data_IF_341358159337
#
_entry.id   IF_341358159337
#
_cell.length_a   1.000
_cell.length_b   1.000
_cell.length_c   1.000
_cell.angle_alpha   90.00
_cell.angle_beta   90.00
_cell.angle_gamma   90.00
#
_symmetry.space_group_name_H-M   'P 1'
#
loop_
_entity.id
_entity.type
_entity.pdbx_description
1 polymer ?
#
# COMPACT_ATOMS: atom_id res chain seq x y z
N UNK A 1 6.42 29.53 -8.53
CA UNK A 1 6.21 30.15 -7.52
C UNK A 1 5.24 29.34 -6.08
N UNK A 2 3.76 29.23 -6.82
CA UNK A 2 2.66 28.55 -6.35
C UNK A 2 3.45 26.98 -6.48
N UNK A 3 4.05 26.52 -7.13
CA UNK A 3 4.14 25.29 -6.87
C UNK A 3 5.50 24.27 -5.61
N UNK A 4 6.46 25.57 -5.53
CA UNK A 4 7.57 25.42 -4.84
C UNK A 4 6.98 25.64 -3.19
N UNK A 5 5.97 26.46 -3.36
CA UNK A 5 5.45 26.92 -2.23
C UNK A 5 4.37 25.93 -1.21
N UNK A 6 3.49 24.98 -2.38
CA UNK A 6 3.02 23.86 -2.01
C UNK A 6 3.86 22.27 -1.66
N UNK A 7 5.04 22.13 -2.16
CA UNK A 7 5.79 21.15 -2.15
C UNK A 7 6.65 21.39 -0.69
N UNK A 8 6.83 22.49 -0.46
CA UNK A 8 7.61 23.21 0.88
C UNK A 8 6.31 22.82 2.11
N UNK A 9 5.15 23.55 1.56
CA UNK A 9 3.87 22.71 2.54
C UNK A 9 3.65 21.40 2.87
N UNK A 10 3.90 20.71 1.60
CA UNK A 10 3.36 19.37 1.79
C UNK A 10 4.68 18.42 2.51
N UNK A 11 6.12 18.90 2.16
CA UNK A 11 6.65 18.14 3.00
C UNK A 11 6.86 18.62 4.15
N UNK A 12 6.93 19.45 4.65
CA UNK A 12 6.62 20.39 6.16
C UNK A 12 5.88 19.52 6.73
N UNK A 13 4.65 19.32 6.17
CA UNK A 13 3.15 18.24 7.13
C UNK A 13 3.95 17.03 7.05
N UNK A 14 4.68 16.30 5.84
CA UNK A 14 5.25 15.39 5.76
C UNK A 14 6.39 14.74 7.20
N UNK A 15 7.03 15.72 7.23
CA UNK A 15 8.29 15.88 8.24
C UNK A 15 7.61 15.50 9.47
N UNK A 16 6.29 16.94 9.85
CA UNK A 16 5.33 16.26 10.83
C UNK A 16 4.66 15.14 11.37
N UNK A 17 4.25 15.00 10.66
CA UNK A 17 3.62 13.11 10.38
C UNK A 17 4.99 12.34 10.66
N UNK A 18 6.40 12.17 10.07
CA UNK A 18 7.26 11.51 10.36
C UNK A 18 7.51 11.54 11.93
N UNK A 19 7.93 12.62 12.32
CA UNK A 19 8.46 12.75 13.36
C UNK A 19 7.44 12.48 14.66
N UNK A 20 6.08 13.04 14.56
CA UNK A 20 5.07 11.69 14.91
C UNK A 20 5.01 10.16 15.11
N UNK A 21 5.09 10.11 14.25
CA UNK A 21 5.58 8.66 14.37
C UNK A 21 7.09 7.87 14.85
N UNK A 22 7.56 8.64 14.73
CA UNK A 22 9.16 8.15 15.21
C UNK A 22 8.83 8.70 17.13
N UNK A 23 8.59 9.86 17.40
CA UNK A 23 7.66 9.79 18.54
C UNK A 23 7.02 9.08 19.46
N UNK A 24 6.30 8.56 18.67
CA UNK A 24 4.99 7.58 18.85
C UNK A 24 5.81 5.97 19.24
N UNK A 25 6.88 5.40 18.10
CA UNK A 25 7.27 4.83 18.35
C UNK A 25 8.78 4.09 19.38
N UNK A 26 8.94 5.36 19.59
CA UNK A 26 9.79 5.82 20.87
C UNK A 26 9.08 5.26 22.18
N UNK A 27 8.02 6.32 22.31
CA UNK A 27 6.99 5.64 23.49
C UNK A 27 6.61 4.12 23.68
N UNK A 28 6.08 3.81 22.32
CA UNK A 28 5.96 2.39 22.02
C UNK A 28 6.72 1.29 22.58
N UNK A 29 8.01 1.48 22.65
CA UNK A 29 9.04 0.39 23.47
C UNK A 29 8.55 0.76 24.52
N UNK A 30 8.73 1.78 25.45
CA UNK A 30 8.78 2.42 27.07
C UNK A 30 7.18 1.33 27.74
N UNK A 31 6.40 1.49 26.88
CA UNK A 31 4.90 1.24 27.32
C UNK A 31 4.72 -0.26 26.98
N UNK A 32 5.72 -1.15 26.85
CA UNK A 32 5.95 -2.05 26.72
C UNK A 32 5.91 -2.91 28.19
N UNK A 33 5.61 -3.77 28.83
CA UNK A 33 6.92 -4.29 30.24
C UNK A 33 7.57 -4.81 30.05
N UNK A 34 8.23 -4.37 30.80
CA UNK A 34 9.50 -4.81 30.93
C UNK A 34 10.22 -3.80 30.71
N UNK A 35 12.24 -3.99 31.57
CA UNK A 35 13.05 -2.75 31.00
C UNK A 35 13.64 -3.07 29.73
N UNK A 36 13.29 -2.42 28.77
CA UNK A 36 14.03 -1.91 27.49
C UNK A 36 15.41 -3.12 27.54
N UNK A 37 16.45 -2.67 28.61
CA UNK A 37 17.78 -3.40 28.39
C UNK A 37 17.82 -4.75 28.55
N UNK A 38 16.75 -5.47 29.97
CA UNK A 38 16.50 -6.67 30.00
C UNK A 38 15.72 -7.54 28.96
N UNK A 39 14.70 -6.91 28.42
CA UNK A 39 13.99 -7.06 26.61
C UNK A 39 14.95 -7.36 25.67
N UNK A 40 16.10 -6.56 25.62
CA UNK A 40 17.20 -6.67 23.82
C UNK A 40 18.05 -7.72 24.88
N UNK A 41 18.68 -7.89 26.04
CA UNK A 41 19.57 -9.01 26.55
C UNK A 41 18.47 -10.27 26.50
N UNK A 42 17.46 -10.72 26.76
CA UNK A 42 16.85 -11.61 26.39
C UNK A 42 16.58 -12.28 24.79
N UNK A 43 16.63 -11.14 24.35
CA UNK A 43 16.70 -11.45 22.39
C UNK A 43 18.00 -11.92 22.25
N UNK A 44 19.21 -11.45 22.92
CA UNK A 44 20.68 -11.73 22.62
C UNK A 44 20.54 -12.47 23.47
N UNK A 45 19.96 -13.70 24.18
CA UNK A 45 20.10 -15.13 24.76
C UNK A 45 21.28 -14.54 26.07
N UNK A 46 21.25 -13.54 26.55
CA UNK A 46 22.18 -13.56 27.53
C UNK A 46 21.24 -12.86 28.66
N UNK A 47 21.39 -13.74 29.64
CA UNK A 47 20.61 -13.37 31.24
C UNK A 47 21.44 -12.28 32.29
N UNK A 48 22.77 -12.48 31.56
CA UNK A 48 24.15 -11.67 32.70
C UNK A 48 23.32 -10.27 33.15
N UNK A 49 23.56 -10.16 34.17
CA UNK A 49 22.98 -8.50 34.78
C UNK A 49 24.03 -8.11 34.41
N UNK A 50 25.83 -8.02 34.32
CA UNK A 50 26.50 -6.89 33.91
C UNK A 50 26.72 -6.58 32.38
N UNK A 51 25.72 -7.73 31.32
CA UNK A 51 25.26 -7.08 30.02
C UNK A 51 24.01 -6.53 29.79
N UNK A 52 23.16 -6.78 30.73
CA UNK A 52 22.19 -5.70 30.84
C UNK A 52 22.46 -4.26 31.43
N UNK A 53 23.17 -3.95 32.31
CA UNK A 53 23.94 -2.55 32.91
C UNK A 53 24.72 -1.96 31.52
N UNK A 54 25.97 -2.79 30.84
CA UNK A 54 26.21 -2.50 30.03
C UNK A 54 25.02 -1.93 28.64
N UNK A 55 24.59 -2.78 28.17
CA UNK A 55 22.97 -2.69 27.16
C UNK A 55 22.52 -1.08 27.55
N UNK A 56 22.09 -0.69 29.23
CA UNK A 56 21.34 0.51 29.61
C UNK A 56 22.44 1.46 29.69
N UNK A 57 23.59 1.10 30.00
CA UNK A 57 24.43 2.50 29.81
C UNK A 57 25.02 2.81 28.36
N UNK A 58 25.23 1.72 27.17
CA UNK A 58 25.18 2.02 25.79
C UNK A 58 24.02 2.40 25.08
N UNK A 59 23.44 2.14 25.57
CA UNK A 59 22.03 2.45 24.84
C UNK A 59 21.00 4.05 25.48
N UNK A 60 22.03 4.49 26.28
CA UNK A 60 21.96 5.73 27.21
C UNK A 60 20.57 6.02 28.39
N UNK A 61 19.56 4.52 28.06
CA UNK A 61 19.13 4.19 29.04
C UNK A 61 18.33 4.68 30.60
N UNK A 62 19.81 4.97 30.87
CA UNK A 62 19.77 5.72 32.51
C UNK A 62 19.86 7.24 32.36
N UNK A 63 19.60 7.37 31.39
CA UNK A 63 19.26 9.20 31.05
C UNK A 63 17.91 9.30 31.42
N UNK A 64 17.47 10.80 31.54
CA UNK A 64 16.35 11.61 31.25
C UNK A 64 15.73 11.17 30.22
N UNK A 65 14.05 11.18 30.23
CA UNK A 65 13.53 10.75 29.07
C UNK A 65 13.76 11.56 27.78
N UNK A 66 13.85 12.69 28.23
CA UNK A 66 14.26 13.51 26.59
C UNK A 66 15.41 13.42 26.49
N UNK A 67 16.51 13.22 26.73
CA UNK A 67 17.60 12.78 26.33
C UNK A 67 17.62 11.84 25.22
N UNK A 68 17.16 10.64 26.10
CA UNK A 68 17.01 9.22 25.36
C UNK A 68 16.30 9.32 24.06
N UNK A 69 14.81 10.65 23.93
CA UNK A 69 14.65 10.95 22.77
C UNK A 69 15.38 11.41 21.74
N UNK A 70 16.05 12.51 22.23
CA UNK A 70 16.65 13.22 21.39
C UNK A 70 18.06 12.16 20.68
N UNK A 71 18.27 11.45 21.54
CA UNK A 71 19.19 10.70 20.75
C UNK A 71 19.08 9.33 20.15
N UNK A 72 17.28 8.96 20.28
CA UNK A 72 16.83 8.03 19.04
C UNK A 72 16.59 9.16 18.17
N UNK A 73 16.32 9.97 17.98
CA UNK A 73 15.88 10.74 17.00
C UNK A 73 17.59 10.79 16.36
N UNK A 74 18.14 11.66 17.07
CA UNK A 74 19.84 11.72 16.06
C UNK A 74 19.89 10.19 15.05
N UNK A 75 19.82 9.04 16.12
CA UNK A 75 20.07 7.76 15.39
C UNK A 75 19.18 7.67 14.20
N UNK A 76 17.94 7.94 14.24
CA UNK A 76 17.03 7.71 13.31
C UNK A 76 17.50 8.90 12.17
N UNK A 77 17.73 10.57 12.73
CA UNK A 77 18.34 11.05 11.28
C UNK A 77 19.44 10.77 10.99
N UNK A 78 20.63 9.65 11.14
CA UNK A 78 21.48 9.33 10.69
C UNK A 78 21.33 7.57 9.76
N UNK A 79 19.89 7.70 9.85
CA UNK A 79 19.63 6.00 9.40
C UNK A 79 19.87 4.73 9.53
N UNK A 80 20.25 5.11 11.46
CA UNK A 80 20.34 3.96 12.69
C UNK A 80 18.92 3.86 13.15
N UNK A 81 18.52 2.81 12.61
CA UNK A 81 17.16 1.92 13.03
C UNK A 81 17.52 1.06 14.19
N UNK A 82 19.25 0.86 14.29
CA UNK A 82 19.58 -0.23 15.49
C UNK A 82 19.82 -1.84 14.86
N UNK A 83 20.12 -2.88 16.01
CA UNK A 83 20.14 -4.28 15.24
C UNK A 83 19.72 -5.06 15.90
N UNK A 84 19.08 -5.99 14.64
CA UNK A 84 18.02 -7.43 14.91
C UNK A 84 19.41 -7.94 15.86
N UNK A 85 19.12 -8.41 17.07
CA UNK A 85 19.57 -9.57 17.67
C UNK A 85 19.17 -10.71 17.51
N UNK A 86 17.84 -11.21 16.75
CA UNK A 86 17.62 -12.43 16.11
C UNK A 86 18.27 -12.69 14.91
N UNK A 87 18.48 -11.88 13.98
CA UNK A 87 19.02 -11.98 12.21
C UNK A 87 20.38 -11.69 12.74
N UNK A 88 21.10 -11.21 13.79
CA UNK A 88 22.31 -10.91 14.19
C UNK A 88 22.73 -10.10 12.96
N UNK A 89 21.87 -8.16 12.19
CA UNK A 89 21.96 -7.82 11.28
C UNK A 89 21.59 -6.27 11.39
N UNK A 90 22.24 -5.41 10.78
CA UNK A 90 21.60 -3.99 10.95
C UNK A 90 19.75 -4.25 10.60
N UNK A 91 19.02 -3.49 10.99
CA UNK A 91 17.63 -3.79 10.79
C UNK A 91 17.39 -2.76 9.35
N UNK A 92 18.65 -1.88 9.06
CA UNK A 92 18.16 -1.24 7.87
C UNK A 92 18.00 -1.97 6.67
N UNK A 93 19.44 -2.85 6.79
CA UNK A 93 19.75 -4.07 5.36
C UNK A 93 18.46 -5.01 5.29
N UNK A 94 17.98 -5.59 6.58
CA UNK A 94 16.46 -6.50 6.40
C UNK A 94 15.37 -5.62 5.64
N UNK A 95 15.46 -4.30 6.03
CA UNK A 95 14.36 -3.81 5.52
C UNK A 95 14.57 -3.25 3.72
N UNK A 96 15.64 -3.12 3.74
CA UNK A 96 15.91 -2.75 2.36
C UNK A 96 16.14 -3.82 1.21
N UNK A 97 16.31 -5.31 1.69
CA UNK A 97 16.18 -6.33 1.23
C UNK A 97 14.82 -6.35 0.83
N UNK A 98 13.88 -6.24 1.14
CA UNK A 98 12.27 -6.78 1.72
C UNK A 98 11.65 -5.65 0.72
N UNK A 99 12.19 -4.02 0.52
CA UNK A 99 11.71 -3.30 0.07
C UNK A 99 10.94 -3.80 -1.23
N UNK A 100 12.14 -4.26 -2.25
CA UNK A 100 11.33 -4.25 -3.51
C UNK A 100 10.67 -5.10 -3.86
N UNK A 101 10.73 -6.36 -2.89
CA UNK A 101 9.46 -7.24 -3.18
C UNK A 101 8.02 -6.63 -3.04
N UNK A 102 7.95 -5.87 -1.84
CA UNK A 102 6.75 -5.73 -1.52
C UNK A 102 6.29 -4.01 -2.63
N UNK A 103 7.10 -3.12 -3.11
CA UNK A 103 7.16 -2.11 -4.07
C UNK A 103 6.35 -3.06 -5.58
N UNK A 104 6.58 -4.30 -5.58
CA UNK A 104 6.53 -5.08 -6.54
C UNK A 104 4.76 -5.24 -7.09
N UNK A 105 4.85 -5.81 -5.85
CA UNK A 105 3.93 -6.26 -5.56
C UNK A 105 2.62 -5.40 -5.76
N UNK A 106 2.75 -4.20 -4.68
CA UNK A 106 2.00 -3.34 -4.37
C UNK A 106 1.79 -2.66 -6.29
N UNK A 107 2.57 -2.81 -6.87
CA UNK A 107 2.56 -1.71 -8.07
C UNK A 107 1.83 -2.47 -9.32
N UNK A 108 1.86 -3.86 -8.96
CA UNK A 108 0.84 -4.93 -9.92
C UNK A 108 -0.64 -4.93 -9.90
N UNK A 109 -0.53 -4.88 -7.99
CA UNK A 109 -2.42 -5.03 -7.49
C UNK A 109 -2.74 -4.05 -7.94
N UNK A 110 -1.98 -2.45 -8.16
CA UNK A 110 -2.54 -1.37 -8.39
C UNK A 110 -2.88 -0.83 -9.50
N UNK A 111 -1.81 -1.38 -10.31
CA UNK A 111 -2.22 -1.37 -12.04
C UNK A 111 -3.75 -2.34 -12.04
N UNK A 112 -3.37 -3.61 -11.75
CA UNK A 112 -3.96 -4.31 -12.26
C UNK A 112 -5.71 -3.79 -11.87
N UNK A 113 -5.70 -3.45 -10.20
CA UNK A 113 -7.13 -2.98 -9.41
C UNK A 113 -7.60 -1.45 -10.93
N UNK A 114 -6.97 -0.57 -10.80
CA UNK A 114 -7.39 0.06 -11.54
C UNK A 114 -7.66 0.26 -13.31
N UNK A 115 -7.11 -0.89 -13.53
CA UNK A 115 -7.09 -1.35 -14.90
C UNK A 115 -8.58 -1.88 -15.48
N UNK A 116 -7.93 -3.16 -14.70
CA UNK A 116 -9.41 -3.91 -14.64
C UNK A 116 -11.08 -3.57 -13.82
N UNK A 117 -10.66 -2.23 -13.24
CA UNK A 117 -11.82 -1.74 -11.81
C UNK A 117 -12.21 -0.48 -13.03
N UNK A 118 -11.58 0.04 -13.85
CA UNK A 118 -12.25 1.26 -14.76
C UNK A 118 -13.06 0.35 -16.18
N UNK A 119 -12.14 -0.76 -16.63
CA UNK A 119 -12.40 -1.53 -17.91
C UNK A 119 -14.15 -1.90 -17.21
N UNK A 120 -13.65 -2.84 -16.11
CA UNK A 120 -15.00 -3.40 -16.08
C UNK A 120 -15.95 -2.06 -15.26
N UNK A 121 -16.00 -1.32 -14.45
CA UNK A 121 -16.90 -0.12 -14.66
C UNK A 121 -17.43 0.65 -15.91
N UNK A 122 -16.77 0.74 -16.86
CA UNK A 122 -17.34 1.10 -18.26
C UNK A 122 -18.10 0.33 -19.23
N UNK A 123 -17.97 -1.07 -18.71
CA UNK A 123 -18.19 -2.46 -19.26
C UNK A 123 -19.91 -2.25 -18.77
N UNK A 124 -19.86 -2.03 -17.01
CA UNK A 124 -21.21 -2.00 -16.53
C UNK A 124 -21.83 -0.49 -17.11
N UNK A 125 -21.73 0.59 -17.23
CA UNK A 125 -22.12 1.66 -17.15
C UNK A 125 -22.76 1.68 -18.38
N UNK A 126 -21.97 1.08 -19.31
CA UNK A 126 -22.54 1.24 -21.16
C UNK A 126 -24.00 0.16 -21.23
N UNK A 127 -23.62 -0.85 -20.40
CA UNK A 127 -24.72 -2.01 -20.29
C UNK A 127 -25.81 -1.47 -19.50
N UNK A 128 -25.21 -0.70 -18.58
CA UNK A 128 -26.79 0.09 -18.03
C UNK A 128 -27.43 1.20 -19.00
N UNK A 129 -26.86 1.45 -19.53
CA UNK A 129 -27.25 2.86 -20.43
C UNK A 129 -27.96 2.55 -21.46
N UNK A 130 -27.44 1.49 -22.01
CA UNK A 130 -28.24 1.06 -23.15
C UNK A 130 -29.88 -0.08 -23.31
N UNK A 131 -29.79 -0.31 -22.19
CA UNK A 131 -30.96 -0.83 -21.86
C UNK A 131 -30.78 -2.20 -21.53
N UNK A 132 -30.49 -2.88 -23.19
CA UNK A 132 -30.24 -4.02 -24.00
C UNK A 132 -29.47 -5.13 -22.81
N UNK A 133 -28.70 -4.49 -22.43
CA UNK A 133 -27.56 -5.40 -21.67
C UNK A 133 -27.63 -5.72 -19.89
N UNK A 134 -28.69 -5.85 -19.06
CA UNK A 134 -28.77 -5.29 -17.81
C UNK A 134 -28.15 -6.20 -16.82
N UNK A 135 -28.28 -7.41 -17.46
CA UNK A 135 -27.51 -8.48 -16.88
C UNK A 135 -26.02 -8.47 -16.40
N UNK A 136 -25.30 -8.17 -17.77
CA UNK A 136 -23.74 -7.47 -17.83
C UNK A 136 -23.65 -6.51 -16.56
N UNK A 137 -24.52 -5.61 -16.39
CA UNK A 137 -24.29 -4.59 -15.24
C UNK A 137 -24.25 -4.99 -13.95
N UNK A 138 -25.89 -5.76 -13.60
CA UNK A 138 -25.89 -6.90 -12.64
C UNK A 138 -24.76 -7.91 -12.45
N UNK A 139 -24.10 -8.48 -12.78
CA UNK A 139 -23.40 -9.64 -12.19
C UNK A 139 -22.48 -8.74 -12.43
N UNK A 140 -21.74 -7.81 -13.07
CA UNK A 140 -20.47 -7.13 -12.70
C UNK A 140 -20.39 -6.49 -11.05
N UNK A 141 -21.74 -5.80 -10.76
CA UNK A 141 -21.62 -4.69 -9.85
C UNK A 141 -22.03 -6.75 -8.43
N UNK A 142 -23.08 -7.49 -9.01
CA UNK A 142 -22.71 -8.19 -7.73
C UNK A 142 -21.38 -8.92 -7.65
N UNK A 143 -20.53 -9.13 -8.93
CA UNK A 143 -19.14 -10.05 -8.34
C UNK A 143 -18.13 -8.58 -7.54
N UNK A 144 -18.46 -7.69 -8.19
CA UNK A 144 -17.63 -6.14 -7.44
C UNK A 144 -18.29 -6.37 -5.91
N UNK A 145 -19.14 -6.70 -5.66
CA UNK A 145 -19.83 -6.37 -4.09
C UNK A 145 -19.48 -8.02 -3.48
N UNK A 146 -19.50 -9.03 -3.87
CA UNK A 146 -18.75 -10.32 -3.68
C UNK A 146 -17.25 -10.38 -3.33
N UNK A 147 -16.45 -9.62 -4.08
CA UNK A 147 -15.10 -9.92 -3.75
C UNK A 147 -14.80 -8.30 -2.84
N UNK A 148 -15.69 -7.56 -2.72
CA UNK A 148 -15.29 -6.45 -2.17
C UNK A 148 -15.47 -7.20 -0.23
N UNK A 149 -16.86 -7.74 -0.17
CA UNK A 149 -17.22 -8.39 1.08
C UNK A 149 -16.44 -9.65 1.47
N UNK A 150 -15.87 -10.06 0.64
CA UNK A 150 -14.66 -11.38 0.70
C UNK A 150 -13.43 -10.86 1.90
N UNK A 151 -13.33 -11.60 3.10
CA UNK A 151 -11.97 -11.42 3.66
C UNK A 151 -10.86 -11.74 2.62
N UNK A 152 -9.77 -10.79 2.63
CA UNK A 152 -8.92 -10.89 1.86
C UNK A 152 -7.91 -12.01 1.99
N UNK A 153 -7.71 -12.57 3.01
CA UNK A 153 -6.86 -13.59 3.83
C UNK A 153 -7.77 -14.83 3.16
N UNK A 154 -9.44 -14.60 3.37
CA UNK A 154 -9.93 -15.77 2.94
C UNK A 154 -9.56 -16.15 1.39
N UNK A 155 -9.73 -15.01 0.46
CA UNK A 155 -9.39 -15.06 -0.87
C UNK A 155 -8.35 -15.71 -1.23
N UNK A 156 -7.16 -14.98 -0.84
CA UNK A 156 -5.58 -15.78 -0.72
C UNK A 156 -6.06 -17.45 -0.54
N UNK A 157 -6.43 -17.73 0.46
CA UNK A 157 -6.30 -19.35 0.33
C UNK A 157 -6.95 -19.86 0.08
N UNK A 158 -8.46 -19.62 -0.60
CA UNK A 158 -9.11 -20.47 -2.02
C UNK A 158 -8.47 -19.98 -3.18
N UNK A 159 -7.85 -18.90 -3.47
CA UNK A 159 -7.13 -18.77 -4.69
C UNK A 159 -5.87 -19.63 -4.52
N UNK A 160 -5.27 -20.03 -3.25
CA UNK A 160 -3.99 -21.03 -3.25
C UNK A 160 -4.92 -22.82 -3.68
N UNK A 161 -5.76 -22.78 -3.20
CA UNK A 161 -6.30 -23.91 -3.55
C UNK A 161 -7.04 -24.42 -4.34
N UNK A 162 -7.46 -23.44 -5.33
CA UNK A 162 -8.18 -23.61 -6.20
C UNK A 162 -7.03 -23.40 -7.82
N UNK A 163 -6.13 -22.46 -7.73
CA UNK A 163 -4.83 -22.62 -8.94
C UNK A 163 -4.08 -23.40 -8.54
N UNK A 164 -3.35 -23.12 -7.42
CA UNK A 164 -2.06 -23.70 -7.04
C UNK A 164 -2.26 -25.72 -6.87
N UNK A 165 -3.76 -26.14 -6.06
CA UNK A 165 -3.67 -27.27 -5.96
C UNK A 165 -4.56 -28.23 -6.46
N UNK A 166 -5.38 -27.58 -6.60
CA UNK A 166 -6.69 -28.32 -6.92
C UNK A 166 -6.52 -28.28 -8.86
N UNK A 167 -5.57 -26.75 -9.82
CA UNK A 167 -5.67 -27.33 -11.25
C UNK A 167 -4.20 -27.27 -11.64
N UNK A 168 -3.20 -26.94 -10.36
CA UNK A 168 -1.70 -27.19 -10.69
C UNK A 168 -1.13 -26.15 -11.51
N UNK A 169 -1.69 -24.51 -11.57
CA UNK A 169 -1.47 -23.78 -12.60
C UNK A 169 -0.32 -22.96 -12.16
N UNK A 170 -0.51 -22.28 -11.04
CA UNK A 170 0.15 -21.59 -10.38
C UNK A 170 0.88 -21.78 -9.21
N UNK A 171 2.36 -21.39 -8.96
CA UNK A 171 2.73 -21.67 -7.49
C UNK A 171 2.23 -20.99 -6.22
N UNK A 172 2.27 -22.02 -5.05
CA UNK A 172 1.05 -21.34 -3.78
C UNK A 172 1.80 -20.49 -3.11
N UNK A 173 3.45 -20.31 -3.41
CA UNK A 173 4.00 -19.91 -2.43
C UNK A 173 5.78 -19.35 -2.92
N UNK A 174 6.18 -17.75 -1.91
CA UNK A 174 7.25 -17.53 -2.27
C UNK A 174 7.34 -16.92 -3.94
N UNK A 175 8.28 -16.11 -4.01
CA UNK A 175 9.06 -15.11 -4.84
C UNK A 175 9.21 -15.34 -6.42
N UNK A 176 10.15 -16.80 -6.26
CA UNK A 176 10.90 -17.52 -7.07
C UNK A 176 11.25 -19.00 -6.80
N UNK A 177 11.08 -19.92 -7.95
CA UNK A 177 11.53 -21.68 -7.47
C UNK A 177 12.98 -21.58 -7.11
N UNK A 178 12.77 -21.80 -5.85
CA UNK A 178 14.31 -22.52 -5.02
C UNK A 178 14.48 -23.44 -5.49
N UNK A 179 15.86 -23.24 -5.91
CA UNK A 179 17.18 -24.44 -6.45
C UNK A 179 17.01 -24.26 -7.97
N UNK A 180 16.08 -23.26 -8.48
CA UNK A 180 16.15 -23.58 -10.17
C UNK A 180 17.41 -22.33 -11.14
N UNK A 181 18.03 -21.90 -9.89
CA UNK A 181 18.78 -21.24 -11.30
C UNK A 181 19.19 -20.12 -11.96
N UNK A 182 18.06 -19.57 -12.14
CA UNK A 182 17.46 -19.01 -13.36
C UNK A 182 18.06 -17.58 -13.47
N UNK A 183 18.33 -17.19 -14.54
CA UNK A 183 18.62 -15.91 -14.53
C UNK A 183 17.77 -15.07 -15.61
N UNK A 184 18.50 -13.82 -15.78
CA UNK A 184 17.84 -12.69 -16.68
C UNK A 184 16.32 -13.51 -17.02
N UNK A 185 15.48 -13.19 -18.27
CA UNK A 185 14.09 -13.42 -18.77
C UNK A 185 13.60 -14.26 -17.80
N UNK A 186 14.77 -15.51 -17.72
CA UNK A 186 13.97 -17.00 -17.14
C UNK A 186 13.15 -16.80 -16.20
N UNK A 187 14.28 -16.15 -15.12
CA UNK A 187 13.88 -15.45 -13.73
C UNK A 187 12.69 -14.59 -13.50
N UNK A 188 12.51 -13.52 -14.55
CA UNK A 188 11.27 -12.64 -14.78
C UNK A 188 10.14 -13.29 -14.78
N UNK A 189 10.04 -14.57 -15.56
CA UNK A 189 8.87 -15.26 -15.92
C UNK A 189 8.53 -16.26 -14.78
N UNK A 190 9.64 -16.73 -13.82
CA UNK A 190 9.37 -17.39 -12.84
C UNK A 190 8.89 -16.59 -11.56
N UNK A 191 9.30 -15.38 -11.63
CA UNK A 191 8.41 -14.57 -11.34
C UNK A 191 7.06 -13.69 -11.03
N UNK A 192 7.09 -13.55 -12.04
CA UNK A 192 5.92 -12.98 -12.38
C UNK A 192 4.81 -14.18 -12.70
N UNK A 193 4.93 -15.40 -12.76
CA UNK A 193 4.35 -16.71 -12.49
C UNK A 193 4.24 -16.81 -11.01
N UNK A 194 4.52 -16.58 -10.41
CA UNK A 194 4.36 -16.17 -8.81
C UNK A 194 3.51 -15.11 -7.93
N UNK A 195 4.16 -14.10 -9.19
CA UNK A 195 3.24 -12.54 -8.53
C UNK A 195 2.07 -12.76 -8.93
N UNK A 196 1.23 -13.70 -10.11
CA UNK A 196 -0.39 -13.57 -10.65
C UNK A 196 -0.97 -13.36 -8.92
N UNK A 197 -1.37 -14.71 -8.11
CA UNK A 197 -2.06 -15.00 -7.34
C UNK A 197 -1.94 -13.85 -6.21
N UNK A 198 -1.10 -13.38 -5.88
CA UNK A 198 -1.06 -12.46 -5.07
C UNK A 198 -1.38 -10.92 -5.59
N UNK A 199 -1.31 -10.61 -7.04
CA UNK A 199 -1.64 -9.29 -7.43
C UNK A 199 -2.90 -9.26 -7.42
N UNK A 200 -3.63 -10.81 -8.07
CA UNK A 200 -5.14 -10.70 -8.15
C UNK A 200 -5.63 -10.46 -6.84
N UNK A 201 -5.31 -11.26 -5.79
CA UNK A 201 -6.12 -11.38 -4.56
C UNK A 201 -5.94 -9.79 -3.95
N UNK A 202 -4.82 -9.45 -3.79
CA UNK A 202 -4.83 -7.82 -3.13
C UNK A 202 -5.59 -6.74 -3.97
N UNK A 203 -5.13 -7.10 -5.88
CA UNK A 203 -6.07 -5.91 -6.44
C UNK A 203 -7.57 -6.39 -6.39
N UNK A 204 -7.85 -7.53 -6.37
CA UNK A 204 -9.77 -7.99 -6.75
C UNK A 204 -10.37 -6.51 -5.35
N UNK A 205 -9.74 -6.72 -4.26
CA UNK A 205 -10.44 -5.95 -3.59
C UNK A 205 -10.64 -4.36 -3.72
N UNK A 206 -9.27 -3.77 -4.19
CA UNK A 206 -9.34 -2.61 -4.79
C UNK A 206 -10.25 -2.51 -6.18
N UNK A 207 -9.86 -3.33 -6.73
CA UNK A 207 -10.83 -3.15 -8.00
C UNK A 207 -12.35 -3.05 -8.10
N UNK A 208 -12.72 -4.09 -7.25
CA UNK A 208 -14.14 -3.54 -6.92
C UNK A 208 -14.83 -2.38 -6.41
N UNK A 209 -13.74 -1.76 -5.61
CA UNK A 209 -14.38 -0.26 -5.31
C UNK A 209 -13.51 0.69 -6.72
N UNK A 210 -13.02 0.68 -7.84
CA UNK A 210 -12.92 1.32 -8.74
C UNK A 210 -14.03 0.62 -9.86
N UNK A 211 -14.52 -0.19 -9.78
CA UNK A 211 -15.52 -0.42 -10.73
C UNK A 211 -16.78 0.17 -10.20
N UNK A 212 -16.80 0.31 -9.16
CA UNK A 212 -18.22 0.83 -8.63
C UNK A 212 -18.18 2.20 -8.65
N UNK A 213 -17.05 2.83 -8.38
CA UNK A 213 -16.81 4.23 -8.28
C UNK A 213 -16.50 4.77 -10.33
N UNK A 214 -16.33 4.15 -10.89
CA UNK A 214 -16.02 4.31 -12.37
C UNK A 214 -17.53 4.11 -13.05
N UNK A 215 -18.32 3.41 -12.70
CA UNK A 215 -19.43 2.94 -12.91
C UNK A 215 -20.17 3.73 -12.76
N UNK A 216 -20.94 4.77 -11.52
CA UNK A 216 -21.25 5.60 -10.88
C UNK A 216 -20.79 7.09 -11.53
N UNK A 217 -19.93 7.45 -11.79
CA UNK A 217 -19.36 8.68 -12.29
C UNK A 217 -19.70 8.63 -14.07
N UNK A 218 -19.37 7.42 -14.42
CA UNK A 218 -19.92 7.56 -15.80
C UNK A 218 -21.37 7.65 -15.99
N UNK A 219 -22.80 6.90 -15.12
CA UNK A 219 -23.79 7.09 -14.83
C UNK A 219 -24.18 8.17 -15.29
N UNK A 220 -23.59 9.26 -13.82
CA UNK A 220 -23.63 10.40 -13.49
C UNK A 220 -23.55 11.41 -14.52
N UNK A 221 -21.99 11.40 -15.55
CA UNK A 221 -21.58 12.69 -16.81
C UNK A 221 -22.38 11.87 -17.85
N UNK A 222 -23.05 10.63 -18.06
CA UNK A 222 -23.80 10.45 -19.14
C UNK A 222 -25.07 11.14 -19.06
N UNK A 223 -25.67 11.70 -18.00
CA UNK A 223 -26.57 12.76 -17.99
C UNK A 223 -26.48 13.70 -18.05
N UNK A 224 -25.25 14.50 -18.21
CA UNK A 224 -25.37 15.64 -18.13
C UNK A 224 -25.77 16.37 -19.46
N UNK A 225 -25.74 17.89 -19.45
CA UNK A 225 -26.22 18.24 -20.78
C UNK A 225 -25.34 18.52 -21.84
N UNK A 226 -24.02 18.59 -21.54
CA UNK A 226 -23.06 18.45 -22.99
C UNK A 226 -22.65 17.46 -23.73
N UNK A 227 -23.41 15.94 -23.10
CA UNK A 227 -23.25 14.83 -23.36
C UNK A 227 -24.82 14.73 -24.45
N UNK A 228 -25.65 15.63 -24.07
CA UNK A 228 -26.76 15.27 -24.52
C UNK A 228 -26.67 16.25 -26.27
N UNK A 229 -26.16 17.69 -25.85
CA UNK A 229 -25.60 18.36 -26.97
C UNK A 229 -24.53 17.89 -27.59
N UNK A 230 -23.75 17.14 -27.53
CA UNK A 230 -22.76 16.11 -28.36
C UNK A 230 -23.39 15.04 -29.08
N UNK A 231 -24.90 14.56 -28.25
CA UNK A 231 -25.46 13.62 -29.51
C UNK A 231 -26.00 14.48 -30.25
N UNK A 232 -27.05 15.21 -30.00
CA UNK A 232 -27.55 16.43 -31.14
C UNK A 232 -26.75 16.74 -32.38
N UNK A 233 -25.60 16.86 -31.72
CA UNK A 233 -24.67 17.63 -32.63
C UNK A 233 -24.09 15.91 -33.65
N UNK A 234 -24.91 14.77 -33.76
CA UNK A 234 -24.17 13.86 -34.61
C UNK A 234 -23.12 13.04 -34.08
N UNK A 235 -22.47 12.88 -32.85
CA UNK A 235 -21.34 12.35 -32.97
C UNK A 235 -22.21 10.86 -32.45
N UNK A 236 -21.28 9.98 -32.75
CA UNK A 236 -21.70 8.93 -32.68
C UNK A 236 -21.17 7.96 -31.43
N UNK A 237 -22.15 7.32 -31.03
CA UNK A 237 -22.58 6.27 -29.60
C UNK A 237 -20.49 6.55 -29.33
N UNK A 238 -20.29 5.62 -29.53
CA UNK A 238 -18.98 5.05 -29.58
C UNK A 238 -17.57 6.55 -28.86
N UNK A 239 -17.39 7.59 -29.80
CA UNK A 239 -17.10 8.48 -29.75
C UNK A 239 -17.26 9.20 -28.21
N UNK A 240 -18.62 9.43 -28.18
CA UNK A 240 -19.36 10.60 -27.14
C UNK A 240 -18.65 9.29 -25.97
N UNK A 241 -18.84 8.20 -25.73
CA UNK A 241 -18.23 7.74 -24.70
C UNK A 241 -16.83 8.12 -24.01
N UNK A 242 -16.10 7.63 -25.34
CA UNK A 242 -14.67 7.58 -24.82
C UNK A 242 -14.33 8.74 -24.95
N UNK A 243 -14.71 9.67 -25.51
CA UNK A 243 -13.99 11.13 -25.39
C UNK A 243 -14.62 12.01 -24.74
N UNK A 244 -16.03 11.93 -24.41
CA UNK A 244 -16.73 13.25 -23.43
C UNK A 244 -17.04 12.45 -21.65
N UNK A 245 -17.71 11.18 -22.22
CA UNK A 245 -18.04 10.68 -20.64
C UNK A 245 -17.01 10.26 -19.99
N UNK A 246 -15.96 9.32 -20.75
CA UNK A 246 -15.21 8.28 -19.93
C UNK A 246 -14.20 9.66 -19.21
N UNK A 247 -13.51 10.78 -20.14
CA UNK A 247 -12.38 11.45 -19.64
C UNK A 247 -12.72 12.29 -18.33
N UNK A 248 -13.92 12.86 -18.13
CA UNK A 248 -14.76 13.19 -17.25
C UNK A 248 -15.00 12.52 -16.13
N UNK A 249 -15.72 11.36 -16.30
CA UNK A 249 -15.90 10.15 -15.07
C UNK A 249 -14.68 9.67 -14.74
N UNK A 250 -13.42 10.09 -15.18
CA UNK A 250 -12.03 9.28 -14.36
C UNK A 250 -11.46 10.29 -13.54
N UNK A 251 -11.72 11.62 -13.49
CA UNK A 251 -11.32 12.23 -12.86
C UNK A 251 -11.81 12.00 -11.06
N UNK A 252 -13.05 11.74 -10.31
CA UNK A 252 -13.07 10.98 -9.24
C UNK A 252 -11.76 9.91 -9.13
N UNK A 253 -11.86 8.89 -10.13
CA UNK A 253 -10.86 7.62 -10.33
C UNK A 253 -9.24 7.96 -9.80
N UNK A 254 -9.24 8.73 -10.44
CA UNK A 254 -8.05 9.01 -10.34
C UNK A 254 -7.56 9.87 -8.79
N UNK A 255 -8.57 10.84 -8.65
CA UNK A 255 -8.55 11.25 -6.86
C UNK A 255 -8.03 10.29 -6.58
N UNK A 256 -8.97 8.85 -6.07
CA UNK A 256 -8.95 8.44 -5.24
C UNK A 256 -8.16 7.43 -5.47
N UNK A 257 -7.40 7.08 -6.52
CA UNK A 257 -6.20 6.27 -6.67
C UNK A 257 -5.05 6.40 -5.83
N UNK A 258 -4.62 7.19 -5.21
CA UNK A 258 -3.53 7.71 -3.95
C UNK A 258 -4.22 7.94 -2.75
N UNK A 259 -5.36 8.16 -2.23
CA UNK A 259 -5.82 7.18 -0.97
C UNK A 259 -5.54 6.03 -1.18
N UNK A 260 -6.06 4.93 -1.93
CA UNK A 260 -6.27 3.58 -1.87
C UNK A 260 -4.28 2.85 -2.08
N UNK A 261 -3.53 3.61 -2.88
CA UNK A 261 -1.90 3.29 -2.55
C UNK A 261 -1.65 2.99 -0.90
N UNK A 262 -2.03 4.36 -0.19
CA UNK A 262 -1.66 3.69 1.32
C UNK A 262 -2.33 2.79 2.40
N UNK A 263 -3.70 2.72 1.67
CA UNK A 263 -4.49 1.50 2.03
C UNK A 263 -4.35 0.11 1.68
N UNK A 264 -3.28 0.39 0.51
CA UNK A 264 -2.78 -0.95 -0.57
C UNK A 264 -1.35 -1.44 0.73
N UNK A 265 -0.73 -0.99 1.33
CA UNK A 265 0.23 -1.13 2.42
C UNK A 265 -0.49 -2.18 3.15
N UNK A 266 -1.36 -1.36 4.27
CA UNK A 266 -1.62 -2.85 5.16
C UNK A 266 -2.54 -3.97 4.35
N UNK A 267 -3.27 -4.18 3.34
CA UNK A 267 -3.42 -5.25 2.94
C UNK A 267 -2.38 -6.10 2.03
N UNK A 268 -1.19 -5.48 1.79
CA UNK A 268 0.05 -6.36 1.42
C UNK A 268 0.54 -7.29 2.68
N UNK A 269 0.51 -6.83 3.84
CA UNK A 269 1.16 -7.62 5.17
C UNK A 269 0.38 -8.90 5.46
N UNK A 270 -1.18 -8.95 4.33
CA UNK A 270 -1.29 -10.36 4.49
C UNK A 270 -1.32 -11.22 3.75
N UNK A 271 -1.23 -10.54 2.39
CA UNK A 271 -1.17 -11.06 1.33
C UNK A 271 0.44 -11.25 1.10
N UNK A 272 1.17 -10.31 1.55
CA UNK A 272 2.62 -11.43 1.55
C UNK A 272 2.97 -12.34 2.69
N UNK A 273 1.84 -12.66 3.71
CA UNK A 273 2.00 -13.52 4.90
C UNK A 273 1.34 -14.91 4.39
N UNK A 274 0.34 -14.55 3.28
CA UNK A 274 -0.49 -15.80 2.73
C UNK A 274 0.84 -16.44 1.96
N UNK A 275 0.63 -15.93 1.07
CA UNK A 275 1.87 -16.26 -0.04
C UNK A 275 3.18 -16.40 -0.12
N UNK A 276 3.73 -16.43 1.46
CA UNK A 276 5.31 -16.25 1.53
C UNK A 276 5.56 -15.61 0.59
N UNK A 277 5.37 -13.89 0.27
CA UNK A 277 5.89 -13.52 -0.66
C UNK A 277 7.26 -12.40 0.56
N UNK A 278 8.24 -12.31 0.15
CA UNK A 278 9.83 -11.88 0.85
C UNK A 278 9.28 -10.42 0.56
N UNK A 279 8.40 -9.64 1.24
CA UNK A 279 7.96 -8.25 1.61
C UNK A 279 8.26 -8.05 2.95
N UNK A 280 8.21 -6.57 3.08
CA UNK A 280 8.34 -5.70 4.28
C UNK A 280 6.83 -6.66 5.69
N UNK A 281 5.91 -6.63 4.75
CA UNK A 281 4.31 -7.27 5.65
C UNK A 281 5.24 -8.49 6.33
N UNK A 282 5.66 -9.37 5.41
CA UNK A 282 6.07 -10.58 6.09
C UNK A 282 6.85 -10.63 6.91
N UNK A 283 7.77 -9.68 6.84
CA UNK A 283 8.94 -9.35 8.16
C UNK A 283 8.69 -8.89 9.12
N UNK A 284 7.61 -8.29 8.93
CA UNK A 284 6.76 -7.09 10.24
C UNK A 284 5.75 -8.71 11.29
N UNK A 285 4.81 -9.69 10.63
CA UNK A 285 4.76 -10.59 10.95
C UNK A 285 5.47 -11.94 11.56
N UNK A 286 6.85 -11.54 10.83
CA UNK A 286 8.02 -12.56 11.60
C UNK A 286 8.34 -12.14 12.79
N UNK A 287 8.77 -10.80 12.41
CA UNK A 287 9.47 -10.01 13.38
C UNK A 287 8.30 -9.95 15.29
N UNK A 288 7.00 -10.00 14.47
CA UNK A 288 5.92 -9.74 15.66
C UNK A 288 6.35 -11.12 16.61
N UNK A 289 5.88 -12.17 15.91
CA UNK A 289 6.25 -13.85 16.44
C UNK A 289 7.65 -14.05 17.04
N UNK A 290 8.16 -13.57 16.48
CA UNK A 290 9.99 -13.50 17.58
C UNK A 290 10.13 -12.53 18.43
N UNK A 291 8.97 -11.47 18.75
CA UNK A 291 9.05 -10.43 19.63
C UNK A 291 10.84 -9.61 19.13
N UNK A 292 10.57 -9.40 17.93
CA UNK A 292 11.97 -8.54 17.79
C UNK A 292 11.61 -7.31 17.68
N UNK A 293 11.02 -6.44 18.41
CA UNK A 293 11.44 -4.74 18.80
C UNK A 293 11.67 -3.80 18.37
N UNK A 294 13.29 -4.23 17.67
CA UNK A 294 13.62 -3.34 17.28
C UNK A 294 13.57 -3.61 15.55
N UNK A 295 13.18 -4.54 15.52
CA UNK A 295 13.19 -4.46 13.76
C UNK A 295 11.89 -4.11 13.50
N UNK A 296 10.86 -4.34 14.33
CA UNK A 296 9.33 -3.79 13.74
C UNK A 296 9.41 -2.62 14.34
N UNK A 297 10.23 -1.97 15.01
CA UNK A 297 9.73 -0.34 14.95
C UNK A 297 10.59 0.56 13.77
N UNK A 298 11.42 -0.79 13.55
CA UNK A 298 12.19 0.33 11.93
C UNK A 298 11.32 0.21 11.27
N UNK A 299 10.40 -1.30 10.94
CA UNK A 299 9.53 -1.64 10.10
C UNK A 299 8.50 -0.22 10.00
N UNK A 300 7.62 -0.46 11.25
CA UNK A 300 7.08 0.52 11.43
C UNK A 300 7.20 2.47 10.99
N UNK A 301 8.37 2.54 11.13
CA UNK A 301 8.86 3.73 10.62
C UNK A 301 8.99 3.60 9.05
N UNK A 302 9.83 3.01 8.45
CA UNK A 302 9.93 2.99 7.13
C UNK A 302 8.61 2.62 6.51
N UNK A 303 7.40 2.01 7.20
CA UNK A 303 6.21 2.09 6.48
C UNK A 303 5.56 3.04 6.20
N UNK A 304 5.81 3.82 7.44
CA UNK A 304 4.95 5.24 7.66
C UNK A 304 5.76 5.98 6.42
N UNK A 305 6.88 5.98 6.47
CA UNK A 305 7.19 6.93 5.50
C UNK A 305 7.22 6.30 4.32
N UNK A 306 6.84 5.59 3.54
CA UNK A 306 7.12 4.92 2.57
C UNK A 306 5.20 5.50 2.00
N UNK A 307 4.16 5.33 2.92
CA UNK A 307 2.96 5.72 2.90
C UNK A 307 2.91 7.26 2.80
N UNK A 308 3.78 8.04 3.56
CA UNK A 308 3.65 9.40 3.46
C UNK A 308 4.43 9.99 1.90
N UNK A 309 5.33 9.06 1.70
CA UNK A 309 5.76 9.12 -0.03
C UNK A 309 4.78 9.06 -0.63
N UNK A 310 4.08 8.09 -0.79
CA UNK A 310 2.78 7.63 -1.49
C UNK A 310 1.59 9.00 -1.78
N UNK A 311 1.64 9.64 -0.44
CA UNK A 311 0.37 10.46 -0.24
C UNK A 311 1.14 11.84 -0.96
N UNK A 312 2.22 12.16 -0.99
CA UNK A 312 3.48 13.03 -1.84
C UNK A 312 3.21 12.78 -3.10
N UNK A 313 3.68 11.68 -3.54
CA UNK A 313 3.37 11.33 -4.58
C UNK A 313 2.30 11.67 -5.28
N UNK A 314 1.01 11.41 -4.68
CA UNK A 314 -0.36 11.39 -5.18
C UNK A 314 -1.05 12.93 -5.38
N UNK A 315 -0.30 13.64 -4.23
CA UNK A 315 -0.57 15.28 -4.19
C UNK A 315 -0.15 15.87 -4.95
N UNK A 316 1.03 15.82 -5.53
CA UNK A 316 2.15 16.03 -6.80
C UNK A 316 1.41 15.42 -8.17
N UNK A 317 0.94 14.72 -8.38
CA UNK A 317 -0.03 13.83 -9.40
C UNK A 317 -1.20 14.30 -9.91
N UNK A 318 -2.16 14.36 -8.71
CA UNK A 318 -3.58 15.23 -8.55
C UNK A 318 -3.09 16.76 -9.17
N UNK A 319 -2.46 17.37 -8.64
CA UNK A 319 -2.41 18.84 -8.75
C UNK A 319 -1.68 18.79 -10.54
N UNK A 320 -1.18 17.91 -11.06
CA UNK A 320 -0.60 18.12 -12.20
C UNK A 320 -1.97 17.57 -13.36
N UNK A 321 -2.78 16.81 -12.90
CA UNK A 321 -4.00 16.26 -13.64
C UNK A 321 -5.13 17.32 -13.45
N UNK A 322 -5.21 17.46 -11.90
CA UNK A 322 -6.24 18.89 -11.82
C UNK A 322 -5.61 20.20 -11.68
N UNK A 323 -5.13 21.02 -12.36
CA UNK A 323 -4.60 22.56 -11.88
C UNK A 323 -5.69 23.79 -11.18
N UNK A 324 -6.44 23.14 -11.11
CA UNK A 324 -8.27 23.96 -10.22
C UNK A 324 -7.86 23.77 -9.19
N UNK A 325 -7.18 22.92 -8.26
CA UNK A 325 -7.33 22.58 -7.10
C UNK A 325 -6.60 23.52 -6.37
N UNK A 326 -5.33 23.64 -6.78
CA UNK A 326 -4.12 25.10 -6.63
C UNK A 326 -5.23 26.04 -5.61
N UNK A 327 -6.27 26.09 -5.87
CA UNK A 327 -7.34 27.37 -5.23
C UNK A 327 -8.33 27.28 -4.98
N UNK A 328 -8.71 25.76 -4.17
CA UNK A 328 -10.16 25.45 -3.89
C UNK A 328 -10.02 25.03 -2.42
N UNK A 329 -8.97 24.34 -1.81
CA UNK A 329 -8.82 23.41 -0.62
C UNK A 329 -8.59 24.79 0.54
N UNK A 330 -8.90 26.32 0.68
CA UNK A 330 -8.46 26.81 1.29
C UNK A 330 -10.25 27.54 1.71
N UNK A 331 -10.75 27.66 0.98
CA UNK A 331 -12.56 27.83 1.02
C UNK A 331 -13.43 27.14 1.92
N UNK A 332 -13.10 25.63 1.75
CA UNK A 332 -13.91 24.87 2.72
C UNK A 332 -13.30 24.89 3.89
N UNK A 333 -12.54 25.53 4.42
CA UNK A 333 -12.20 25.40 5.92
C UNK A 333 -12.37 26.92 6.47
N UNK A 334 -13.58 27.89 5.91
CA UNK A 334 -13.73 29.16 6.23
C UNK A 334 -15.64 29.32 5.82
N UNK A 335 -15.76 28.14 5.94
CA UNK A 335 -17.52 28.18 5.94
C UNK A 335 -17.71 27.48 7.06
#
# INVERSE_FOLDING_TARGET
MKFLSFLVSRIGKALVVVLGVVIINFFLIRLAPGDPAAVLAGQAGAGDAAYIEQLRAAFGLDQPLLTQLMLYLKGVAQLDLGFSYRNHVPVLDLIVERLPATFLLMSCAFVFSIVLGVLLGVVAAKARYRNKRRWIDSSVMTGALLLYATPLFWLSLMGILLFSVVLGWLPAFGMETVGAGLTGWARAGDIAQHLVLPTVTLGCFFMAVYVRLTRASMLEVIGMDFVKTARAKGVGPGRVIRAHVLRNALLPVITFAGIQLGQMAGGAVLTETVFAWPGIGRLMFDALLQRDYQLLLGIFLVTSIMVVVFNLLTDVLYRLIDPRIGAGAQQGAAA
#
